data_IF_158748176200
#
_entry.id   IF_158748176200
#
_cell.length_a   1.000
_cell.length_b   1.000
_cell.length_c   1.000
_cell.angle_alpha   90.00
_cell.angle_beta   90.00
_cell.angle_gamma   90.00
#
_symmetry.space_group_name_H-M   'P 1'
#
loop_
_entity.id
_entity.type
_entity.pdbx_description
1 polymer ?
#
# COMPACT_ATOMS: atom_id res chain seq x y z
N UNK A 1 -17.64 1.23 10.21
CA UNK A 1 -17.67 0.89 8.92
C UNK A 1 -18.03 -0.65 9.28
N UNK A 2 -18.85 -1.19 8.41
CA UNK A 2 -18.95 -2.49 8.25
C UNK A 2 -17.55 -3.70 7.72
N UNK A 3 -18.32 -4.61 8.30
CA UNK A 3 -17.54 -5.75 8.42
C UNK A 3 -16.94 -6.28 6.54
N UNK A 4 -17.71 -6.28 5.80
CA UNK A 4 -16.93 -6.06 4.43
C UNK A 4 -16.18 -5.19 4.29
N UNK A 5 -16.25 -4.04 4.36
CA UNK A 5 -15.77 -2.82 4.23
C UNK A 5 -14.48 -3.01 4.34
N UNK A 6 -14.04 -3.77 5.78
CA UNK A 6 -12.99 -3.69 6.61
C UNK A 6 -11.77 -4.17 6.02
N UNK A 7 -12.26 -5.75 5.76
CA UNK A 7 -11.40 -6.83 5.03
C UNK A 7 -11.22 -6.64 3.84
N UNK A 8 -12.10 -5.66 2.70
CA UNK A 8 -11.54 -5.36 1.82
C UNK A 8 -10.57 -4.28 1.89
N UNK A 9 -10.29 -3.44 2.64
CA UNK A 9 -8.97 -2.28 2.73
C UNK A 9 -8.05 -3.11 3.13
N UNK A 10 -8.54 -4.01 3.88
CA UNK A 10 -7.25 -5.08 4.75
C UNK A 10 -6.47 -6.03 3.17
N UNK A 11 -7.06 -6.66 2.64
CA UNK A 11 -6.84 -7.27 1.56
C UNK A 11 -6.15 -6.19 0.44
N UNK A 12 -6.36 -4.87 0.36
CA UNK A 12 -5.77 -4.28 -0.43
C UNK A 12 -4.14 -3.37 0.14
N UNK A 13 -4.49 -3.08 1.54
CA UNK A 13 -3.19 -3.35 2.14
C UNK A 13 -2.10 -4.36 1.73
N UNK A 14 -2.73 -5.75 1.98
CA UNK A 14 -1.98 -7.08 1.63
C UNK A 14 -0.96 -7.12 0.67
N UNK A 15 -2.30 -7.09 -0.47
CA UNK A 15 -1.89 -6.58 -2.24
C UNK A 15 -0.75 -5.85 -2.60
N UNK A 16 -0.79 -4.53 -1.88
CA UNK A 16 0.39 -3.47 -2.00
C UNK A 16 1.74 -4.31 -1.37
N UNK A 17 1.58 -4.58 -0.16
CA UNK A 17 2.91 -5.69 0.75
C UNK A 17 3.41 -6.21 -0.13
N UNK A 18 2.67 -7.40 -1.20
CA UNK A 18 2.95 -7.97 -1.68
C UNK A 18 3.60 -7.67 -3.36
N UNK A 19 2.76 -6.87 -3.79
CA UNK A 19 3.33 -6.50 -4.67
C UNK A 19 4.17 -5.35 -5.06
N UNK A 20 4.28 -4.66 -4.09
CA UNK A 20 5.76 -3.69 -3.63
C UNK A 20 6.91 -4.66 -2.92
N UNK A 21 6.78 -5.25 -2.00
CA UNK A 21 8.20 -6.05 -1.63
C UNK A 21 8.67 -6.75 -2.80
N UNK A 22 7.86 -7.46 -3.66
CA UNK A 22 8.26 -7.96 -5.17
C UNK A 22 8.59 -7.31 -5.68
N UNK A 23 8.44 -6.18 -5.75
CA UNK A 23 8.61 -5.20 -6.75
C UNK A 23 10.46 -4.41 -6.27
N UNK A 24 10.75 -4.46 -4.88
CA UNK A 24 11.80 -4.28 -4.12
C UNK A 24 12.53 -5.37 -4.17
N UNK A 25 12.08 -6.24 -4.45
CA UNK A 25 13.29 -7.65 -4.05
C UNK A 25 13.53 -7.73 -5.44
N UNK A 26 12.76 -7.85 -6.57
CA UNK A 26 13.80 -7.74 -7.82
C UNK A 26 14.30 -6.60 -8.63
N UNK A 27 13.73 -5.72 -8.24
CA UNK A 27 14.63 -4.41 -8.80
C UNK A 27 15.16 -3.14 -7.66
N UNK A 28 14.99 -3.47 -6.42
CA UNK A 28 15.73 -2.62 -5.62
C UNK A 28 14.72 -1.00 -5.70
N UNK A 29 15.52 -0.34 -4.88
CA UNK A 29 14.56 0.99 -4.82
C UNK A 29 14.94 2.13 -6.24
N UNK A 30 16.01 1.46 -7.22
CA UNK A 30 16.58 1.71 -8.32
C UNK A 30 16.27 0.97 -9.27
N UNK A 31 15.26 1.11 -10.37
CA UNK A 31 15.29 0.00 -11.51
C UNK A 31 16.52 -0.18 -12.41
N UNK A 32 17.25 0.85 -12.73
CA UNK A 32 18.29 1.12 -13.17
C UNK A 32 19.47 1.58 -12.43
N UNK A 33 20.84 0.83 -12.20
CA UNK A 33 21.77 1.64 -11.47
C UNK A 33 22.14 2.79 -12.05
N UNK A 34 22.35 2.44 -13.50
CA UNK A 34 23.21 4.41 -14.14
C UNK A 34 22.52 5.15 -14.12
N UNK A 35 21.14 4.92 -14.24
CA UNK A 35 19.88 5.79 -14.53
C UNK A 35 18.80 6.90 -13.29
N UNK A 36 19.54 5.85 -12.16
CA UNK A 36 18.70 6.05 -10.81
C UNK A 36 17.07 6.42 -11.39
N UNK A 37 16.86 5.37 -12.19
CA UNK A 37 15.36 5.66 -12.21
C UNK A 37 14.25 5.03 -10.55
N UNK A 38 13.51 5.48 -10.33
CA UNK A 38 13.15 5.12 -8.68
C UNK A 38 12.06 4.53 -9.39
N UNK A 39 12.20 3.32 -8.01
CA UNK A 39 11.27 2.05 -8.39
C UNK A 39 8.85 2.83 -8.11
N UNK A 40 8.91 3.24 -9.09
CA UNK A 40 7.72 4.18 -9.41
C UNK A 40 6.67 2.74 -8.89
N UNK A 41 6.84 1.48 -8.97
CA UNK A 41 5.98 0.68 -8.14
C UNK A 41 5.84 0.47 -7.19
N UNK A 42 7.34 0.48 -6.19
CA UNK A 42 7.35 1.00 -4.65
C UNK A 42 6.40 1.74 -4.41
N UNK A 43 7.10 2.86 -4.96
CA UNK A 43 6.26 4.15 -4.28
C UNK A 43 4.86 3.98 -4.72
N UNK A 44 3.99 3.63 -5.80
CA UNK A 44 2.90 3.65 -5.75
C UNK A 44 2.43 2.34 -4.46
N UNK A 45 2.76 1.49 -4.60
CA UNK A 45 2.26 0.65 -3.59
C UNK A 45 2.39 1.11 -1.44
N UNK A 46 3.15 2.07 -1.76
CA UNK A 46 3.20 2.86 -0.71
C UNK A 46 2.38 3.76 -0.16
N UNK A 47 1.34 4.66 -1.07
CA UNK A 47 0.58 5.55 -1.49
C UNK A 47 -0.56 4.68 -1.01
N UNK A 48 -0.50 3.52 -1.98
CA UNK A 48 -1.56 2.87 -1.96
C UNK A 48 -2.18 2.28 -0.09
N UNK A 49 -0.97 2.00 0.24
CA UNK A 49 -0.85 1.34 1.68
C UNK A 49 -1.14 3.06 2.43
N UNK A 50 -0.75 3.75 2.14
CA UNK A 50 -1.57 5.19 3.01
C UNK A 50 -2.31 5.27 2.78
N UNK A 51 -3.10 5.39 1.57
CA UNK A 51 -4.42 5.99 1.67
C UNK A 51 -5.53 4.96 2.51
N UNK A 52 -5.16 3.17 1.98
CA UNK A 52 -6.11 2.80 2.75
C UNK A 52 -6.13 2.58 4.24
N UNK A 53 -4.98 2.84 5.10
CA UNK A 53 -4.29 2.89 6.49
C UNK A 53 -5.49 3.89 6.65
N UNK A 54 -5.25 5.63 5.92
CA UNK A 54 -6.06 6.65 6.95
C UNK A 54 -7.49 6.72 6.21
N UNK A 55 -8.44 5.45 5.57
CA UNK A 55 -9.72 5.65 5.23
C UNK A 55 -9.88 4.26 6.37
N UNK A 56 -9.22 3.77 6.67
CA UNK A 56 -9.53 2.26 7.93
C UNK A 56 -9.54 3.26 9.30
N UNK A 57 -8.77 4.03 9.54
CA UNK A 57 -8.26 5.26 10.89
C UNK A 57 -9.46 5.77 11.08
N UNK A 58 -10.59 6.76 9.90
CA UNK A 58 -11.19 6.94 9.97
C UNK A 58 -12.42 6.55 9.94
N UNK A 59 -13.05 5.17 9.04
CA UNK A 59 -14.00 4.21 9.38
C UNK A 59 -14.13 3.53 10.65
N UNK A 60 -12.68 3.61 11.22
CA UNK A 60 -12.73 3.39 12.68
C UNK A 60 -13.31 4.42 13.80
N UNK A 61 -12.43 5.50 13.92
CA UNK A 61 -13.05 6.68 14.54
C UNK A 61 -14.78 6.35 14.64
N UNK A 62 -15.26 6.70 13.35
CA UNK A 62 -16.50 6.96 12.86
C UNK A 62 -17.20 5.75 13.75
N UNK A 63 -17.21 4.36 14.19
CA UNK A 63 -17.58 3.54 14.81
C UNK A 63 -17.47 3.66 16.32
N UNK A 64 -16.76 4.53 17.13
CA UNK A 64 -16.60 4.22 18.02
C UNK A 64 -17.44 5.60 18.92
N UNK A 65 -17.81 6.55 18.07
CA UNK A 65 -18.79 7.38 18.10
C UNK A 65 -20.32 6.87 18.31
#
# INVERSE_FOLDING_TARGET
>A
MSQRRFRFHIAMILIALVIGGLSLWHSGLWLIEENRVPNFTAIAMVFIVLSQWVTLREGLKKGKD
#
